data_IF_408436824275
#
_entry.id   IF_408436824275
#
_cell.length_a   1.000
_cell.length_b   1.000
_cell.length_c   1.000
_cell.angle_alpha   90.00
_cell.angle_beta   90.00
_cell.angle_gamma   90.00
#
_symmetry.space_group_name_H-M   'P 1'
#
loop_
_entity.id
_entity.type
_entity.pdbx_description
1 polymer ?
#
# COMPACT_ATOMS: atom_id res chain seq x y z
N UNK A 1 23.68 -4.53 2.09
CA UNK A 1 22.95 -3.23 2.15
C UNK A 1 21.95 -3.74 1.15
N UNK A 2 20.78 -3.67 0.66
CA UNK A 2 20.11 -4.15 -0.34
C UNK A 2 20.06 -3.06 -1.41
N UNK A 3 20.50 -3.54 -2.47
CA UNK A 3 20.84 -2.50 -3.12
C UNK A 3 19.39 -2.33 -4.44
N UNK A 4 18.24 -1.77 -4.01
CA UNK A 4 17.33 -1.89 -5.33
C UNK A 4 17.46 -0.56 -6.02
N UNK A 5 18.06 -0.32 -6.57
CA UNK A 5 18.64 0.92 -7.30
C UNK A 5 17.68 0.57 -8.91
N UNK A 6 17.57 -0.56 -9.11
CA UNK A 6 16.98 -1.01 -10.88
C UNK A 6 15.76 -1.81 -10.58
N UNK A 7 14.81 -1.34 -11.66
CA UNK A 7 13.62 -2.20 -11.60
C UNK A 7 13.43 -3.39 -11.28
N UNK A 8 14.21 -4.08 -12.24
CA UNK A 8 14.58 -5.90 -12.18
C UNK A 8 14.76 -5.79 -10.17
N UNK A 9 15.84 -5.46 -9.88
CA UNK A 9 16.31 -5.66 -8.58
C UNK A 9 15.24 -5.44 -7.34
N UNK A 10 14.18 -4.12 -8.02
CA UNK A 10 12.62 -4.11 -6.80
C UNK A 10 11.93 -5.56 -7.56
N UNK A 11 12.04 -5.91 -8.70
CA UNK A 11 10.84 -6.72 -8.54
C UNK A 11 11.34 -7.93 -8.37
N UNK A 12 12.22 -8.45 -8.24
CA UNK A 12 13.09 -9.62 -7.15
C UNK A 12 12.73 -8.92 -5.76
N UNK A 13 12.88 -8.09 -5.38
CA UNK A 13 12.61 -8.32 -4.00
C UNK A 13 10.73 -8.59 -3.87
N UNK A 14 10.36 -7.69 -4.24
CA UNK A 14 8.45 -8.04 -4.21
C UNK A 14 8.14 -9.08 -4.66
N UNK A 15 9.11 -10.39 -4.77
CA UNK A 15 9.02 -11.26 -5.60
C UNK A 15 9.27 -11.90 -4.60
N UNK A 16 10.30 -11.67 -3.38
CA UNK A 16 11.22 -12.47 -2.47
C UNK A 16 10.36 -12.91 -1.48
N UNK A 17 10.62 -14.58 -1.20
CA UNK A 17 10.11 -14.61 0.46
C UNK A 17 10.27 -14.03 1.56
N UNK A 18 11.36 -13.35 1.72
CA UNK A 18 11.63 -12.63 2.58
C UNK A 18 10.49 -11.08 2.28
N UNK A 19 10.36 -10.94 1.26
CA UNK A 19 8.89 -9.52 1.42
C UNK A 19 7.56 -10.15 1.91
N UNK A 20 7.54 -11.72 0.96
CA UNK A 20 5.79 -12.14 0.81
C UNK A 20 6.03 -12.78 2.55
N UNK A 21 6.39 -12.77 3.39
CA UNK A 21 6.70 -13.16 4.92
C UNK A 21 6.46 -12.12 5.67
N UNK A 22 7.28 -11.10 5.29
CA UNK A 22 7.62 -9.59 6.08
C UNK A 22 5.67 -8.56 6.00
N UNK A 23 5.48 -9.02 4.71
CA UNK A 23 4.22 -8.23 4.34
C UNK A 23 3.02 -9.02 5.17
N UNK A 24 2.96 -10.17 4.77
CA UNK A 24 1.77 -11.22 6.30
C UNK A 24 1.91 -11.23 7.61
N UNK A 25 3.37 -10.73 7.84
CA UNK A 25 3.43 -9.79 9.35
C UNK A 25 3.01 -9.10 9.28
N UNK A 26 3.05 -8.11 8.68
CA UNK A 26 2.19 -6.66 8.98
C UNK A 26 0.98 -6.58 8.70
N UNK A 27 0.53 -6.99 7.58
CA UNK A 27 -1.19 -7.67 7.35
C UNK A 27 -1.95 -8.52 8.92
N UNK A 28 -0.82 -9.48 9.45
CA UNK A 28 -2.10 -10.29 10.64
C UNK A 28 -1.44 -9.06 12.27
N UNK A 29 -0.49 -8.58 12.19
CA UNK A 29 -0.04 -7.46 12.93
C UNK A 29 -1.41 -5.99 13.18
N UNK A 30 -1.83 -5.89 11.68
CA UNK A 30 -2.46 -4.70 11.48
C UNK A 30 -4.01 -5.61 11.81
N UNK A 31 -4.12 -6.34 12.46
CA UNK A 31 -5.69 -6.95 12.25
C UNK A 31 -6.55 -7.31 10.54
N UNK A 32 -5.51 -7.38 9.63
CA UNK A 32 -6.01 -7.15 8.00
C UNK A 32 -7.14 -5.94 8.05
N UNK A 33 -6.57 -4.91 8.83
CA UNK A 33 -7.62 -3.03 8.69
C UNK A 33 -6.61 -2.29 8.39
N UNK A 34 -6.94 -1.49 7.36
CA UNK A 34 -6.46 0.15 7.10
C UNK A 34 -6.10 0.82 8.42
N UNK A 35 -4.93 0.77 8.95
CA UNK A 35 -4.33 1.37 10.01
C UNK A 35 -4.87 3.08 10.05
N UNK A 36 -5.27 3.40 8.75
CA UNK A 36 -5.77 5.37 8.63
C UNK A 36 -6.95 5.26 8.89
N UNK A 37 -7.64 4.42 8.25
CA UNK A 37 -9.17 4.31 8.71
C UNK A 37 -9.36 4.03 10.51
N UNK A 38 -8.63 2.98 10.65
CA UNK A 38 -8.78 2.42 12.33
C UNK A 38 -8.68 3.59 12.77
N UNK A 39 -7.69 4.67 12.97
CA UNK A 39 -7.21 5.81 13.47
C UNK A 39 -8.10 6.86 13.27
N UNK A 40 -9.28 7.23 11.91
CA UNK A 40 -10.41 7.53 11.80
C UNK A 40 -11.47 6.95 13.01
N UNK A 41 -11.65 5.99 13.57
CA UNK A 41 -12.45 5.24 14.19
C UNK A 41 -13.26 4.51 13.24
N UNK A 42 -12.81 4.47 12.04
CA UNK A 42 -13.52 3.59 10.96
C UNK A 42 -13.41 1.67 11.20
N UNK A 43 -13.63 1.01 10.84
CA UNK A 43 -13.38 -0.61 10.43
C UNK A 43 -13.04 -0.62 9.30
N UNK A 44 -12.24 -0.89 8.15
CA UNK A 44 -11.81 -0.84 6.61
C UNK A 44 -10.81 -1.98 6.62
N UNK A 45 -11.30 -3.15 5.95
CA UNK A 45 -10.32 -4.00 5.39
C UNK A 45 -9.46 -3.24 4.44
N UNK A 46 -8.14 -4.06 4.99
CA UNK A 46 -6.80 -3.48 4.08
C UNK A 46 -6.57 -4.61 3.11
N UNK A 47 -6.16 -3.74 1.82
CA UNK A 47 -5.99 -4.28 0.98
C UNK A 47 -4.82 -4.44 0.33
N UNK A 48 -4.08 -3.29 1.00
CA UNK A 48 -2.34 -3.17 0.59
C UNK A 48 -1.50 -2.87 1.79
N UNK A 49 -0.22 -3.84 1.27
CA UNK A 49 0.87 -3.46 2.85
C UNK A 49 1.76 -1.88 1.78
N UNK A 50 1.25 -1.05 2.66
CA UNK A 50 2.62 0.28 1.72
C UNK A 50 3.93 0.34 3.13
N UNK A 51 4.61 0.93 1.76
CA UNK A 51 6.19 1.00 3.05
C UNK A 51 5.86 2.75 3.15
N UNK A 52 6.35 2.84 4.14
CA UNK A 52 6.05 4.43 5.19
C UNK A 52 6.95 5.26 4.59
N UNK A 53 8.31 4.87 4.56
CA UNK A 53 9.22 5.85 3.96
C UNK A 53 10.17 4.67 2.40
N UNK A 54 9.75 5.11 1.48
CA UNK A 54 9.82 4.36 0.25
C UNK A 54 11.09 3.67 0.17
N UNK A 55 11.07 2.48 -0.71
CA UNK A 55 12.48 2.11 -0.73
C UNK A 55 13.81 2.36 -1.22
N UNK A 56 13.22 3.65 -2.36
CA UNK A 56 13.85 4.24 -3.22
C UNK A 56 14.83 5.17 -2.85
N UNK A 57 14.16 5.41 -1.71
CA UNK A 57 14.74 6.61 -0.33
C UNK A 57 15.27 6.06 0.65
N UNK A 58 14.82 4.59 1.26
CA UNK A 58 15.22 4.02 2.30
C UNK A 58 15.87 2.58 2.03
N UNK A 59 16.75 2.08 1.27
CA UNK A 59 16.54 0.56 0.60
C UNK A 59 16.94 -0.43 2.37
N UNK A 60 17.72 0.40 3.19
CA UNK A 60 18.01 -0.10 4.53
C UNK A 60 16.48 -0.40 5.41
N UNK A 61 15.45 0.13 5.30
CA UNK A 61 14.18 -0.06 5.52
C UNK A 61 13.19 -0.51 4.93
N UNK A 62 13.73 -1.20 3.61
CA UNK A 62 13.15 -2.29 2.80
C UNK A 62 12.24 -3.95 3.50
N UNK A 63 13.21 -4.19 4.61
CA UNK A 63 12.59 -5.38 5.32
C UNK A 63 12.28 -4.78 6.84
N UNK A 64 12.09 -3.71 7.03
CA UNK A 64 11.88 -3.29 8.65
C UNK A 64 10.11 -3.19 8.78
N UNK A 65 9.58 -4.26 9.64
CA UNK A 65 7.95 -4.08 9.85
C UNK A 65 7.39 -2.65 10.18
N UNK A 66 8.41 -2.25 10.60
CA UNK A 66 7.73 -0.82 11.43
C UNK A 66 8.31 0.46 10.26
N UNK A 67 8.46 0.27 9.33
CA UNK A 67 8.26 0.98 7.98
C UNK A 67 6.85 0.36 7.14
N UNK A 68 6.39 -0.70 7.57
CA UNK A 68 4.83 -1.12 6.64
C UNK A 68 3.67 -0.60 7.86
N UNK A 69 2.61 -0.48 6.82
CA UNK A 69 0.95 -0.15 7.48
C UNK A 69 0.33 -0.48 6.12
N UNK A 70 -0.46 -1.19 6.63
CA UNK A 70 -1.77 -1.53 6.02
C UNK A 70 -2.86 -0.62 5.51
N UNK A 71 -2.74 -1.04 4.76
CA UNK A 71 -3.85 0.48 4.16
C UNK A 71 -4.82 0.00 2.75
N UNK A 72 -5.81 0.24 2.91
CA UNK A 72 -7.35 0.36 1.73
C UNK A 72 -6.61 0.65 1.00
N UNK A 73 -7.23 0.48 -0.76
CA UNK A 73 -6.96 0.99 -1.98
C UNK A 73 -7.16 2.69 -1.88
N UNK A 74 -8.19 2.90 -1.35
CA UNK A 74 -8.42 4.75 -1.06
C UNK A 74 -7.35 5.44 -0.50
N UNK A 75 -6.74 4.85 0.76
CA UNK A 75 -5.55 5.44 1.63
C UNK A 75 -4.76 5.39 1.27
N UNK A 76 -4.19 4.17 0.58
CA UNK A 76 -3.06 3.87 -0.71
C UNK A 76 -2.64 4.79 -1.60
N UNK A 77 -4.04 5.48 -2.02
CA UNK A 77 -3.97 6.30 -3.14
C UNK A 77 -3.98 7.92 -2.59
N UNK A 78 -4.77 8.09 -1.64
CA UNK A 78 -4.39 8.84 -1.10
C UNK A 78 -2.58 9.40 -0.78
N UNK A 79 -1.79 7.99 -0.38
CA UNK A 79 -0.70 8.34 0.36
C UNK A 79 0.21 8.61 -1.25
N UNK A 80 -0.11 7.90 -2.51
CA UNK A 80 0.37 8.24 -3.63
C UNK A 80 0.43 9.24 -3.84
N UNK A 81 -1.15 10.57 -3.79
CA UNK A 81 -1.24 11.42 -4.34
C UNK A 81 -1.80 11.34 -5.74
N UNK A 82 -2.65 10.53 -5.74
CA UNK A 82 -3.63 9.62 -6.49
C UNK A 82 -5.01 9.43 -6.38
N UNK A 83 -5.10 11.10 -6.62
CA UNK A 83 -6.71 10.89 -6.11
C UNK A 83 -7.88 10.63 -7.76
N UNK A 84 -8.15 9.52 -7.61
CA UNK A 84 -9.26 9.89 -8.78
C UNK A 84 -10.40 10.38 -7.73
N UNK A 85 -10.31 11.26 -8.78
CA UNK A 85 -11.95 12.08 -8.51
C UNK A 85 -12.62 11.48 -9.36
N UNK A 86 -14.25 10.70 -8.64
CA UNK A 86 -14.92 10.20 -8.95
C UNK A 86 -15.79 11.19 -10.55
N UNK A 87 -15.14 10.26 -11.58
CA UNK A 87 -16.44 10.23 -12.87
C UNK A 87 -17.51 10.12 -12.47
N UNK A 88 -18.28 10.42 -11.80
CA UNK A 88 -20.04 10.20 -11.93
C UNK A 88 -19.87 9.87 -13.11
N UNK A 89 -20.47 8.88 -13.71
CA UNK A 89 -20.93 8.55 -14.86
C UNK A 89 -22.02 9.50 -14.97
N UNK A 90 -22.42 10.57 -15.70
CA UNK A 90 -23.35 11.13 -15.71
C UNK A 90 -24.54 10.04 -16.71
N UNK A 91 -25.71 9.18 -16.70
CA UNK A 91 -26.08 8.86 -17.36
C UNK A 91 -27.30 10.05 -18.10
N UNK A 92 -27.16 10.14 -19.53
CA UNK A 92 -27.88 10.98 -20.25
C UNK A 92 -29.17 10.02 -20.42
N UNK A 93 -30.21 10.28 -19.61
CA UNK A 93 -31.46 9.47 -20.37
C UNK A 93 -32.34 10.51 -21.47
N UNK A 94 -31.59 10.99 -21.90
CA UNK A 94 -32.34 11.89 -23.50
C UNK A 94 -32.13 11.43 -24.87
N UNK A 95 -31.18 10.78 -24.87
CA UNK A 95 -31.28 9.84 -26.31
C UNK A 95 -31.71 8.42 -26.44
N UNK A 96 -33.51 8.87 -26.91
CA UNK A 96 -34.18 7.40 -27.64
C UNK A 96 -33.73 7.69 -28.89
#
# INVERSE_FOLDING_TARGET
MLELDTKDKRNKFYHSTDWNQLRMKAYLRDNRECQHCKAEGKVVKGQNVHHIQPIDLRPDLALNIDNLITLCIDCHNKVHGRVYGGSRKQWNDEQW
#
